data_IF_319884681930
#
_entry.id   IF_319884681930
#
_cell.length_a   1.000
_cell.length_b   1.000
_cell.length_c   1.000
_cell.angle_alpha   90.00
_cell.angle_beta   90.00
_cell.angle_gamma   90.00
#
_symmetry.space_group_name_H-M   'P 1'
#
loop_
_entity.id
_entity.type
_entity.pdbx_description
1 polymer ?
#
# COMPACT_ATOMS: atom_id res chain seq x y z
N UNK A 1 -55.78 -46.90 -5.88
CA UNK A 1 -55.34 -48.40 -6.03
C UNK A 1 -53.48 -47.97 -5.57
N UNK A 2 -53.48 -48.61 -4.51
CA UNK A 2 -52.55 -49.68 -3.89
C UNK A 2 -51.25 -49.29 -4.20
N UNK A 3 -50.55 -49.33 -3.24
CA UNK A 3 -49.97 -50.32 -1.72
C UNK A 3 -49.00 -50.20 -1.45
N UNK A 4 -48.91 -49.85 -0.46
CA UNK A 4 -48.23 -50.81 0.57
C UNK A 4 -47.06 -51.45 0.20
N UNK A 5 -45.55 -51.74 1.70
CA UNK A 5 -45.31 -51.67 2.60
C UNK A 5 -43.89 -52.51 3.10
N UNK A 6 -43.86 -51.59 4.33
CA UNK A 6 -43.02 -52.09 5.62
C UNK A 6 -41.80 -53.16 5.22
N UNK A 7 -41.02 -53.04 6.62
CA UNK A 7 -39.42 -53.45 6.18
C UNK A 7 -39.00 -53.16 7.45
N UNK A 8 -38.96 -52.57 8.45
CA UNK A 8 -38.42 -53.09 9.71
C UNK A 8 -36.87 -53.46 9.57
N UNK A 9 -36.36 -53.20 10.89
CA UNK A 9 -35.43 -53.65 11.78
C UNK A 9 -34.21 -54.49 11.50
N UNK A 10 -32.90 -53.85 11.56
CA UNK A 10 -31.46 -54.90 12.38
C UNK A 10 -30.65 -54.28 12.60
N UNK A 11 -30.55 -54.58 14.20
CA UNK A 11 -29.75 -54.04 15.46
C UNK A 11 -28.46 -55.17 15.14
N UNK A 12 -27.29 -54.21 15.56
CA UNK A 12 -26.08 -54.66 16.37
C UNK A 12 -24.60 -54.92 15.49
N UNK A 13 -24.10 -54.35 16.12
CA UNK A 13 -22.55 -55.24 15.94
C UNK A 13 -21.56 -54.13 16.45
N UNK A 14 -20.81 -54.07 17.96
CA UNK A 14 -19.57 -53.53 18.02
C UNK A 14 -18.41 -54.18 17.16
N UNK A 15 -17.75 -53.31 17.52
CA UNK A 15 -15.99 -53.62 17.76
C UNK A 15 -15.20 -52.40 17.60
N UNK A 16 -14.89 -52.21 18.28
CA UNK A 16 -13.06 -51.61 18.49
C UNK A 16 -12.20 -51.42 17.37
N UNK A 17 -11.69 -50.33 17.03
CA UNK A 17 -10.47 -49.86 16.23
C UNK A 17 -9.83 -48.88 16.52
N UNK A 18 -9.22 -49.04 17.19
CA UNK A 18 -8.11 -47.52 17.84
C UNK A 18 -6.81 -48.01 16.09
N UNK A 19 -6.91 -47.07 15.60
CA UNK A 19 -5.85 -46.00 15.10
C UNK A 19 -5.77 -44.80 14.63
N UNK A 20 -5.10 -43.86 15.18
CA UNK A 20 -5.10 -42.72 15.07
C UNK A 20 -3.99 -42.44 13.76
N UNK A 21 -3.94 -41.74 12.86
CA UNK A 21 -2.76 -41.34 12.33
C UNK A 21 -3.33 -39.96 12.16
N UNK A 22 -2.72 -39.24 13.28
CA UNK A 22 -2.56 -37.72 13.12
C UNK A 22 -1.48 -37.29 11.72
N UNK A 23 -2.33 -37.08 10.75
CA UNK A 23 -1.36 -36.51 9.32
C UNK A 23 -1.70 -34.78 10.22
N UNK A 24 -0.47 -34.40 10.88
CA UNK A 24 0.11 -32.98 11.03
C UNK A 24 0.57 -32.68 9.45
N UNK A 25 -0.62 -32.10 9.05
CA UNK A 25 -0.17 -30.80 8.29
C UNK A 25 0.42 -29.48 8.66
N UNK A 26 1.93 -30.13 8.70
CA UNK A 26 3.07 -29.04 8.90
C UNK A 26 2.60 -27.87 7.80
N UNK A 27 2.50 -26.55 8.45
CA UNK A 27 2.03 -25.86 7.23
C UNK A 27 3.32 -25.22 7.29
N UNK A 28 3.95 -25.38 6.63
CA UNK A 28 5.59 -24.60 6.38
C UNK A 28 4.82 -23.42 6.04
N UNK A 29 4.69 -22.09 7.46
CA UNK A 29 4.87 -20.76 7.15
C UNK A 29 6.38 -20.27 6.51
N UNK A 30 5.70 -20.25 4.67
CA UNK A 30 7.06 -19.39 4.25
C UNK A 30 7.31 -18.40 5.50
N UNK A 31 7.30 -17.92 6.18
CA UNK A 31 8.44 -16.62 6.54
C UNK A 31 9.05 -16.17 5.75
N UNK A 32 8.32 -15.28 4.66
CA UNK A 32 9.25 -14.50 4.12
C UNK A 32 9.99 -13.46 4.98
N UNK A 33 11.31 -14.09 5.05
CA UNK A 33 12.46 -12.98 5.53
C UNK A 33 12.54 -12.07 4.56
N UNK A 34 11.53 -10.96 4.90
CA UNK A 34 12.23 -9.33 4.05
C UNK A 34 13.05 -8.91 5.29
N UNK A 35 14.35 -9.29 4.33
CA UNK A 35 15.83 -8.42 4.74
C UNK A 35 14.92 -7.61 4.84
N UNK A 36 14.72 -6.32 5.66
CA UNK A 36 14.53 -5.01 5.63
C UNK A 36 16.15 -4.33 5.59
N UNK A 37 16.52 -4.22 4.57
CA UNK A 37 17.52 -3.68 4.34
C UNK A 37 17.45 -2.36 4.74
N UNK A 38 17.59 -1.81 5.96
CA UNK A 38 17.52 -0.33 6.21
C UNK A 38 18.19 0.41 5.28
N UNK A 39 17.17 0.78 4.34
CA UNK A 39 16.95 1.57 3.08
C UNK A 39 16.51 2.81 4.13
N UNK A 40 17.35 3.71 4.57
CA UNK A 40 17.55 5.33 4.86
C UNK A 40 15.86 5.51 4.17
N UNK A 41 14.60 6.30 4.72
CA UNK A 41 13.35 5.77 4.24
C UNK A 41 13.12 7.24 3.24
N UNK A 42 13.61 7.32 2.33
CA UNK A 42 13.80 8.27 1.22
C UNK A 42 12.42 8.56 0.76
N UNK A 43 11.73 9.60 0.81
CA UNK A 43 10.62 9.79 0.56
C UNK A 43 10.30 9.57 -0.81
N UNK A 44 9.56 8.71 -1.14
CA UNK A 44 8.67 8.40 -2.51
C UNK A 44 8.13 9.65 -3.13
N UNK A 45 8.16 10.15 -4.04
CA UNK A 45 7.80 10.92 -4.89
C UNK A 45 6.87 10.94 -5.87
N UNK A 46 5.88 11.54 -6.42
CA UNK A 46 5.17 11.37 -7.61
C UNK A 46 5.45 12.51 -8.76
N UNK A 47 6.04 11.90 -9.97
CA UNK A 47 6.46 12.96 -11.47
C UNK A 47 5.14 12.45 -12.16
N UNK A 48 4.51 13.55 -12.94
CA UNK A 48 3.58 13.77 -13.50
C UNK A 48 4.69 13.76 -15.10
N UNK A 49 4.03 13.42 -16.26
CA UNK A 49 4.51 14.06 -17.25
C UNK A 49 3.11 14.39 -18.04
N UNK A 50 3.24 15.16 -19.16
CA UNK A 50 1.26 15.68 -19.59
C UNK A 50 2.34 15.59 -20.93
N UNK A 51 1.28 15.55 -22.29
CA UNK A 51 1.46 15.96 -23.43
C UNK A 51 0.06 15.87 -23.97
N UNK A 52 0.57 16.39 -25.49
CA UNK A 52 -0.85 16.73 -26.34
C UNK A 52 -1.24 15.21 -27.06
N UNK A 53 -0.29 14.11 -27.52
CA UNK A 53 -0.69 13.07 -27.68
C UNK A 53 0.60 11.76 -26.89
N UNK A 54 0.40 10.73 -27.35
CA UNK A 54 1.02 9.72 -26.65
C UNK A 54 2.38 9.34 -26.87
N UNK A 55 2.13 9.73 -28.13
CA UNK A 55 3.76 9.53 -28.45
C UNK A 55 4.68 10.95 -27.98
N UNK A 56 4.13 12.20 -27.95
CA UNK A 56 4.83 13.40 -27.38
C UNK A 56 5.56 13.19 -25.80
N UNK A 57 4.28 12.16 -25.18
CA UNK A 57 4.33 12.15 -24.00
C UNK A 57 5.56 10.87 -23.54
N UNK A 58 5.32 10.07 -24.19
CA UNK A 58 6.63 9.01 -24.40
C UNK A 58 8.01 9.74 -24.68
N UNK A 59 7.79 10.68 -25.19
CA UNK A 59 9.38 11.21 -25.72
C UNK A 59 9.70 11.97 -24.73
N UNK A 60 8.84 12.79 -23.85
CA UNK A 60 8.91 13.32 -22.89
C UNK A 60 9.58 12.96 -21.65
N UNK A 61 9.34 11.53 -21.36
CA UNK A 61 9.25 10.09 -20.71
C UNK A 61 11.05 10.23 -21.15
N UNK A 62 11.83 10.34 -22.30
CA UNK A 62 12.71 9.41 -22.67
C UNK A 62 13.52 10.61 -22.31
N UNK A 63 13.30 11.94 -22.24
CA UNK A 63 14.02 13.14 -22.53
C UNK A 63 13.99 13.12 -20.84
N UNK A 64 13.36 13.16 -20.29
CA UNK A 64 13.69 13.25 -18.72
C UNK A 64 14.71 12.57 -18.24
N UNK A 65 14.37 10.80 -18.86
CA UNK A 65 15.71 9.54 -17.82
C UNK A 65 16.65 10.85 -18.74
N UNK A 66 17.15 10.92 -20.47
CA UNK A 66 18.22 10.91 -20.55
C UNK A 66 19.18 12.55 -19.51
N UNK A 67 17.82 13.24 -19.65
CA UNK A 67 18.44 14.62 -18.31
C UNK A 67 18.69 14.06 -17.42
N UNK A 68 18.33 13.33 -16.53
CA UNK A 68 18.63 12.67 -15.21
C UNK A 68 19.77 11.75 -15.22
N UNK A 69 20.13 10.95 -16.12
CA UNK A 69 21.36 10.03 -16.48
C UNK A 69 22.70 11.15 -16.19
N UNK A 70 22.81 12.41 -16.38
CA UNK A 70 23.52 13.67 -16.58
C UNK A 70 23.35 14.75 -15.52
N UNK A 71 22.82 14.07 -14.59
CA UNK A 71 22.67 14.94 -13.25
C UNK A 71 23.24 14.61 -12.40
N UNK A 72 24.04 15.63 -11.66
CA UNK A 72 25.10 15.50 -10.93
C UNK A 72 24.67 16.84 -9.76
N UNK A 73 23.99 16.01 -8.65
CA UNK A 73 23.45 17.10 -7.55
C UNK A 73 24.35 16.66 -6.22
N UNK A 74 24.23 17.71 -5.20
CA UNK A 74 24.72 17.60 -4.01
C UNK A 74 23.66 17.30 -3.15
N UNK A 75 22.40 17.34 -3.46
CA UNK A 75 21.02 17.07 -2.74
C UNK A 75 19.89 16.70 -3.66
N UNK A 76 20.25 15.52 -3.56
CA UNK A 76 19.43 14.69 -4.34
C UNK A 76 17.90 14.65 -3.71
N UNK A 77 16.96 14.74 -2.61
CA UNK A 77 15.76 15.27 -1.73
C UNK A 77 15.30 16.12 -2.63
N UNK A 78 16.42 17.52 -2.77
CA UNK A 78 16.34 19.12 -2.87
C UNK A 78 15.86 18.85 -4.25
N UNK A 79 16.54 18.23 -4.96
CA UNK A 79 15.93 18.20 -6.51
C UNK A 79 14.94 17.34 -7.08
N UNK A 80 14.74 16.27 -6.35
CA UNK A 80 13.40 15.32 -6.62
C UNK A 80 12.41 15.94 -6.03
N UNK A 81 12.40 16.85 -5.35
CA UNK A 81 11.26 17.74 -4.74
C UNK A 81 10.83 18.78 -5.85
N UNK A 82 11.81 19.46 -6.08
CA UNK A 82 11.58 20.61 -6.76
C UNK A 82 11.11 20.63 -8.12
N UNK A 83 11.60 19.10 -8.82
CA UNK A 83 11.06 18.17 -9.90
C UNK A 83 9.86 17.69 -10.09
N UNK A 84 9.38 17.04 -8.81
CA UNK A 84 7.97 16.83 -8.56
C UNK A 84 7.10 17.95 -8.03
N UNK A 85 7.61 18.71 -7.72
CA UNK A 85 6.88 20.25 -7.29
C UNK A 85 6.66 20.82 -9.64
N UNK A 86 7.60 20.73 -9.81
CA UNK A 86 7.64 21.82 -10.84
C UNK A 86 6.48 20.71 -11.94
N UNK A 87 7.39 19.31 -12.70
CA UNK A 87 6.21 18.74 -13.26
C UNK A 87 5.17 18.27 -12.85
N UNK A 88 4.28 18.93 -11.83
CA UNK A 88 2.90 18.49 -10.86
C UNK A 88 2.27 19.89 -10.99
N UNK A 89 3.20 20.98 -10.75
CA UNK A 89 2.32 21.99 -10.25
C UNK A 89 2.67 23.56 -11.45
N UNK A 90 3.45 23.09 -11.90
CA UNK A 90 4.23 24.46 -12.88
C UNK A 90 4.13 23.96 -14.67
N UNK A 91 3.59 22.98 -14.96
CA UNK A 91 3.58 22.97 -16.35
C UNK A 91 1.91 22.88 -16.59
N UNK A 92 1.88 23.12 -17.99
CA UNK A 92 0.56 23.08 -18.99
C UNK A 92 0.39 21.68 -18.32
N UNK A 93 -1.06 20.99 -18.03
CA UNK A 93 -1.25 19.20 -18.03
C UNK A 93 -2.47 19.70 -19.27
N UNK A 94 -1.97 18.47 -20.02
CA UNK A 94 -2.17 17.67 -21.73
C UNK A 94 -3.07 16.76 -21.48
N UNK A 95 -3.98 16.08 -22.09
CA UNK A 95 -4.74 14.92 -22.20
C UNK A 95 -4.06 13.68 -21.71
N UNK A 96 -2.89 13.36 -22.22
CA UNK A 96 -2.35 12.21 -22.30
C UNK A 96 -1.30 12.66 -21.37
N UNK A 97 -1.19 11.46 -20.18
CA UNK A 97 -0.56 11.45 -18.99
C UNK A 97 -0.19 10.36 -18.87
N UNK A 98 1.37 10.88 -17.66
CA UNK A 98 1.53 9.33 -17.40
C UNK A 98 2.79 9.86 -16.20
N UNK A 99 2.29 8.51 -15.00
CA UNK A 99 2.91 8.81 -13.76
C UNK A 99 3.85 8.10 -13.44
N UNK A 100 5.22 8.45 -12.63
CA UNK A 100 6.09 7.33 -12.15
C UNK A 100 6.43 7.71 -10.72
N UNK A 101 6.50 6.80 -9.98
CA UNK A 101 7.01 7.21 -8.28
C UNK A 101 8.27 6.54 -8.40
N UNK A 102 9.19 7.15 -7.84
CA UNK A 102 10.71 7.15 -6.96
C UNK A 102 11.00 8.05 -5.42
N UNK A 103 12.03 6.99 -5.17
CA UNK A 103 12.50 8.00 -3.86
C UNK A 103 14.12 8.27 -3.85
N UNK A 104 14.42 8.19 -5.42
CA UNK A 104 15.42 8.24 -5.64
C UNK A 104 16.13 8.93 -7.14
N UNK A 105 16.91 9.58 -7.89
CA UNK A 105 17.04 9.52 -9.34
C UNK A 105 17.37 8.39 -9.90
N UNK A 106 18.12 6.95 -9.25
CA UNK A 106 17.89 5.83 -10.09
C UNK A 106 16.72 5.37 -9.66
N UNK A 107 16.17 5.18 -8.98
CA UNK A 107 14.92 4.26 -9.07
C UNK A 107 13.81 5.60 -9.86
N UNK A 108 13.64 6.40 -10.51
CA UNK A 108 13.19 7.00 -11.31
C UNK A 108 13.83 7.03 -12.57
N UNK A 109 14.89 6.65 -12.72
CA UNK A 109 14.97 6.25 -13.97
C UNK A 109 15.05 4.79 -14.36
N UNK A 110 15.13 3.73 -13.83
CA UNK A 110 14.75 2.48 -13.74
C UNK A 110 13.00 2.39 -13.65
N UNK A 111 12.25 3.30 -13.42
CA UNK A 111 11.07 3.21 -13.73
C UNK A 111 10.43 4.06 -14.86
N UNK A 112 11.28 4.86 -15.43
CA UNK A 112 10.82 5.53 -16.71
C UNK A 112 11.36 4.73 -17.79
N UNK A 113 12.43 3.59 -17.45
CA UNK A 113 12.89 2.21 -18.62
C UNK A 113 11.87 1.20 -18.77
N UNK A 114 11.18 0.88 -17.19
CA UNK A 114 10.71 -0.06 -17.72
C UNK A 114 9.56 0.01 -18.35
N UNK A 115 9.19 1.20 -19.08
CA UNK A 115 7.79 0.83 -20.03
C UNK A 115 6.55 0.50 -19.38
N UNK A 116 5.83 0.37 -18.29
CA UNK A 116 5.10 -0.23 -17.41
C UNK A 116 4.46 1.15 -17.35
N UNK A 117 4.33 2.39 -17.54
CA UNK A 117 3.89 3.27 -17.27
C UNK A 117 3.18 4.19 -18.46
N UNK A 118 2.55 2.89 -19.41
CA UNK A 118 2.28 3.61 -20.51
C UNK A 118 1.18 5.11 -20.31
N UNK A 119 1.57 6.22 -21.31
CA UNK A 119 0.71 7.29 -21.61
C UNK A 119 -1.05 6.87 -21.59
N UNK A 120 -1.84 7.25 -20.74
CA UNK A 120 -3.14 7.61 -20.50
C UNK A 120 -3.82 8.77 -20.92
N UNK A 121 -4.64 8.64 -21.61
CA UNK A 121 -5.68 9.51 -21.94
C UNK A 121 -6.48 10.02 -21.13
N UNK A 122 -6.42 11.13 -20.25
CA UNK A 122 -7.23 12.20 -19.57
C UNK A 122 -8.95 11.52 -20.37
N UNK A 123 -9.55 11.37 -19.55
CA UNK A 123 -11.25 11.54 -20.32
C UNK A 123 -11.48 12.95 -18.84
N UNK A 124 -12.10 14.24 -20.16
CA UNK A 124 -12.43 15.01 -19.74
C UNK A 124 -13.59 15.38 -19.37
N UNK A 125 -14.68 14.11 -19.90
CA UNK A 125 -16.04 14.67 -20.18
C UNK A 125 -16.15 13.77 -18.32
N UNK A 126 -15.53 13.22 -17.99
CA UNK A 126 -15.88 12.59 -16.60
C UNK A 126 -15.69 13.37 -15.27
N UNK A 127 -16.55 14.02 -14.82
CA UNK A 127 -16.33 14.52 -12.97
C UNK A 127 -15.59 13.12 -12.18
N UNK A 128 -14.50 14.13 -11.48
CA UNK A 128 -13.91 13.42 -10.81
C UNK A 128 -14.76 13.00 -9.91
N UNK A 129 -14.79 11.57 -9.08
CA UNK A 129 -15.55 10.87 -8.45
C UNK A 129 -14.60 10.13 -7.26
N UNK A 130 -14.06 10.99 -5.88
CA UNK A 130 -13.15 10.54 -4.91
C UNK A 130 -14.39 9.32 -4.41
N UNK A 131 -13.48 7.75 -4.00
CA UNK A 131 -14.42 7.26 -3.04
C UNK A 131 -13.19 6.73 -1.97
N UNK A 132 -14.07 6.45 -0.65
CA UNK A 132 -12.89 6.01 0.11
C UNK A 132 -13.59 5.00 0.71
N UNK A 133 -12.68 3.86 0.64
CA UNK A 133 -12.78 2.28 1.20
C UNK A 133 -11.96 2.10 2.59
N UNK A 134 -12.68 2.04 3.80
CA UNK A 134 -12.41 1.59 5.03
C UNK A 134 -12.35 0.17 5.43
N UNK A 135 -11.61 -0.32 5.63
CA UNK A 135 -11.05 -2.05 5.82
C UNK A 135 -11.75 -2.46 7.33
N UNK A 136 -12.27 -3.46 7.29
CA UNK A 136 -12.90 -3.54 8.53
C UNK A 136 -11.62 -4.20 9.31
N UNK A 137 -11.76 -5.19 10.47
CA UNK A 137 -11.11 -6.00 11.45
C UNK A 137 -10.70 -6.76 10.39
N UNK A 138 -9.05 -6.57 11.39
CA UNK A 138 -8.07 -7.77 10.27
C UNK A 138 -7.09 -7.63 9.23
N UNK A 139 -7.32 -5.72 9.16
CA UNK A 139 -6.54 -5.15 8.06
C UNK A 139 -5.71 -4.61 9.05
N UNK A 140 -5.19 -4.18 10.21
CA UNK A 140 -4.79 -3.69 11.35
C UNK A 140 -3.02 -4.38 11.49
N UNK A 141 -2.14 -3.98 11.21
CA UNK A 141 -0.82 -4.79 11.33
C UNK A 141 0.17 -3.28 11.93
N UNK A 142 0.74 -3.69 12.69
CA UNK A 142 1.89 -3.36 13.96
C UNK A 142 2.85 -1.94 12.91
N UNK A 143 2.57 -0.88 13.79
CA UNK A 143 3.45 0.21 13.17
C UNK A 143 2.35 0.73 12.12
N UNK A 144 1.29 0.41 11.43
CA UNK A 144 0.24 1.36 10.36
C UNK A 144 0.00 2.64 10.89
N UNK A 145 0.26 3.15 10.04
CA UNK A 145 0.45 4.84 10.25
C UNK A 145 1.32 5.96 10.54
N UNK A 146 2.26 4.96 11.03
CA UNK A 146 3.54 5.31 12.12
C UNK A 146 4.04 6.72 10.97
N UNK A 147 4.33 6.20 9.86
CA UNK A 147 5.07 7.83 8.65
C UNK A 147 3.83 8.41 8.47
N UNK A 148 3.00 8.07 8.54
CA UNK A 148 1.83 9.47 8.39
C UNK A 148 1.53 10.49 9.20
N UNK A 149 2.18 9.89 10.89
CA UNK A 149 2.39 11.19 11.66
C UNK A 149 3.62 11.81 11.81
N UNK A 150 4.32 11.38 10.93
CA UNK A 150 5.52 12.12 10.88
C UNK A 150 5.55 13.14 9.46
N UNK A 151 5.43 12.85 8.73
CA UNK A 151 5.08 13.71 7.09
C UNK A 151 3.96 14.31 7.27
N UNK A 152 2.40 14.10 8.04
CA UNK A 152 1.47 14.47 7.58
C UNK A 152 1.04 15.20 8.76
N UNK A 153 0.99 16.81 8.89
CA UNK A 153 0.55 17.76 10.43
C UNK A 153 -0.84 17.36 10.74
N UNK A 154 -1.59 17.23 9.63
CA UNK A 154 -3.12 16.94 9.11
C UNK A 154 -3.64 15.83 10.05
N UNK A 155 -2.91 14.82 9.90
CA UNK A 155 -3.12 13.24 10.44
C UNK A 155 -2.96 13.28 11.57
N UNK A 156 -1.73 13.56 12.38
CA UNK A 156 -1.26 14.19 13.23
C UNK A 156 -1.89 14.86 14.61
N UNK A 157 -2.76 15.95 14.11
CA UNK A 157 -3.69 16.56 14.86
C UNK A 157 -4.88 15.59 15.15
N UNK A 158 -5.30 14.95 13.83
CA UNK A 158 -6.70 14.10 14.02
C UNK A 158 -6.44 13.17 15.45
N UNK A 159 -5.36 12.23 15.32
CA UNK A 159 -5.11 11.31 16.40
C UNK A 159 -5.04 11.88 17.68
N UNK A 160 -4.27 13.22 17.55
CA UNK A 160 -3.75 13.69 18.83
C UNK A 160 -5.36 14.23 19.75
N UNK A 161 -6.26 14.58 18.85
CA UNK A 161 -7.61 14.88 19.06
C UNK A 161 -8.70 13.60 19.49
N UNK A 162 -8.40 12.53 18.48
CA UNK A 162 -9.23 11.03 19.04
C UNK A 162 -8.40 10.98 20.50
N UNK A 163 -7.07 10.86 20.69
CA UNK A 163 -6.50 10.46 21.78
C UNK A 163 -7.10 11.04 23.14
N UNK A 164 -7.09 12.63 23.05
CA UNK A 164 -7.72 13.47 23.82
C UNK A 164 -8.88 13.17 24.05
N UNK A 165 -10.33 12.46 23.14
CA UNK A 165 -11.38 12.42 23.54
C UNK A 165 -11.34 10.93 23.94
N UNK A 166 -10.63 9.78 23.52
CA UNK A 166 -10.36 9.10 24.64
C UNK A 166 -10.13 8.86 25.63
N UNK A 167 -9.66 9.87 26.39
CA UNK A 167 -8.63 10.18 27.78
C UNK A 167 -10.11 10.57 28.40
N UNK A 168 -10.79 11.66 27.69
CA UNK A 168 -12.14 11.83 28.26
C UNK A 168 -13.17 11.00 28.72
N UNK A 169 -12.82 9.77 27.83
CA UNK A 169 -13.87 8.85 27.92
C UNK A 169 -13.09 7.36 28.75
N UNK A 170 -11.92 8.01 29.45
CA UNK A 170 -11.58 6.84 30.87
C UNK A 170 -10.45 5.99 29.84
N UNK A 171 -10.24 6.39 29.19
CA UNK A 171 -9.51 5.83 28.20
C UNK A 171 -7.61 5.93 29.39
N UNK A 172 -7.56 4.45 29.65
CA UNK A 172 -5.97 4.49 30.83
C UNK A 172 -4.84 4.46 29.89
N UNK A 173 -5.43 4.50 28.57
CA UNK A 173 -3.78 4.51 27.24
C UNK A 173 -3.24 5.60 26.48
N UNK A 174 -1.96 5.55 25.56
CA UNK A 174 -2.65 6.58 24.83
C UNK A 174 -1.90 6.18 23.57
N UNK A 175 -2.75 6.69 22.52
CA UNK A 175 -3.02 6.64 21.22
C UNK A 175 -1.84 6.68 20.74
N UNK A 176 -1.40 7.58 21.05
CA UNK A 176 0.26 8.38 20.00
C UNK A 176 1.32 7.49 20.62
N UNK A 177 1.59 6.89 21.99
CA UNK A 177 2.21 6.25 22.61
C UNK A 177 2.58 4.74 21.88
N UNK A 178 1.42 4.36 21.60
CA UNK A 178 1.57 3.24 21.04
C UNK A 178 2.13 3.11 19.26
N UNK A 179 2.10 4.31 18.66
CA UNK A 179 2.07 4.36 17.38
C UNK A 179 3.75 4.62 17.51
N UNK A 180 4.14 5.39 18.37
CA UNK A 180 6.17 5.88 18.48
C UNK A 180 6.81 4.76 19.30
N UNK A 181 6.66 4.19 20.21
CA UNK A 181 7.41 3.46 20.93
C UNK A 181 7.04 2.06 20.31
N UNK A 182 8.79 1.68 20.08
CA UNK A 182 8.99 0.32 19.15
C UNK A 182 8.26 -0.90 20.65
N UNK A 183 7.13 -1.06 21.45
CA UNK A 183 6.70 -2.13 21.94
C UNK A 183 6.13 -2.87 20.92
N UNK A 184 6.28 -4.48 21.31
CA UNK A 184 6.09 -5.06 20.45
C UNK A 184 4.38 -5.75 20.99
N UNK A 185 3.56 -5.62 20.23
CA UNK A 185 1.96 -5.87 20.79
C UNK A 185 2.52 -7.38 21.13
N UNK A 186 2.11 -7.13 22.60
CA UNK A 186 1.95 -8.28 23.74
C UNK A 186 0.77 -9.07 23.04
N UNK A 187 0.90 -10.29 22.56
CA UNK A 187 -0.90 -10.95 22.60
C UNK A 187 -0.79 -11.24 24.42
N UNK A 188 -2.03 -10.95 23.96
CA UNK A 188 -3.03 -11.26 25.60
C UNK A 188 -4.60 -11.73 25.07
#
# INVERSE_FOLDING_TARGET
MNGHTNGTNGTNGHANGTNGHSHGHSRKDSAISIEEEEEDQARSRIFLLSGKDERATQAMADNLKNHLLSVNTSDEEAFLDNLAYTLGHRRSQFPWMSTFSASSIAGLVKTLESGKNKPVKRDASSDLRLGFVYTGQGAQWWAMGRELVDVYPVFKAALLDCDAHLKKLGARWNMIGTFTKNVPFCNR
#
